data_IF_025693576610
#
_entry.id   IF_025693576610
#
_cell.length_a   1.000
_cell.length_b   1.000
_cell.length_c   1.000
_cell.angle_alpha   90.00
_cell.angle_beta   90.00
_cell.angle_gamma   90.00
#
_symmetry.space_group_name_H-M   'P 1'
#
loop_
_entity.id
_entity.type
_entity.pdbx_description
1 polymer ?
#
# COMPACT_ATOMS: atom_id res chain seq x y z
N UNK A 1 -6.76 -15.74 8.77
CA UNK A 1 -5.90 -15.67 8.84
C UNK A 1 -4.55 -15.50 8.41
N UNK A 2 -4.20 -14.19 8.92
CA UNK A 2 -3.29 -12.92 8.98
C UNK A 2 -2.75 -13.23 10.01
N UNK A 3 -1.51 -13.60 10.09
CA UNK A 3 0.30 -13.37 10.81
C UNK A 3 -0.34 -13.20 12.10
N UNK A 4 -0.37 -14.26 13.03
CA UNK A 4 -0.58 -14.03 14.50
C UNK A 4 0.88 -13.22 14.86
N UNK A 5 1.11 -12.33 15.61
CA UNK A 5 2.04 -11.41 15.58
C UNK A 5 3.00 -12.93 16.81
N UNK A 6 4.11 -12.98 15.81
CA UNK A 6 5.27 -13.59 16.71
C UNK A 6 5.75 -12.05 17.72
N UNK A 7 5.03 -11.81 18.54
CA UNK A 7 5.27 -11.01 19.76
C UNK A 7 6.36 -11.88 20.60
N UNK A 8 7.63 -11.51 19.53
CA UNK A 8 8.90 -11.89 20.22
C UNK A 8 9.04 -11.05 21.55
N UNK A 9 8.15 -11.34 22.98
CA UNK A 9 8.88 -10.73 23.61
C UNK A 9 10.83 -10.90 23.92
N UNK A 10 11.10 -9.27 24.09
CA UNK A 10 12.93 -9.24 24.36
C UNK A 10 12.94 -10.02 25.49
N UNK A 11 13.52 -11.67 25.02
CA UNK A 11 14.27 -13.18 25.94
C UNK A 11 15.24 -11.88 26.58
N UNK A 12 14.77 -12.19 28.01
CA UNK A 12 15.22 -11.51 29.12
C UNK A 12 16.99 -11.89 29.35
N UNK A 13 17.41 -10.55 28.52
CA UNK A 13 18.95 -10.85 28.61
C UNK A 13 19.56 -10.53 30.25
N UNK A 14 19.18 -12.42 31.32
CA UNK A 14 19.99 -12.51 32.21
C UNK A 14 21.79 -11.19 32.70
N UNK A 15 21.53 -9.96 32.51
CA UNK A 15 22.58 -9.66 33.22
C UNK A 15 23.36 -9.79 34.80
N UNK A 16 24.67 -10.37 33.85
CA UNK A 16 25.72 -10.69 34.78
C UNK A 16 25.85 -9.95 35.62
N UNK A 17 25.23 -10.23 37.20
CA UNK A 17 25.32 -9.14 38.19
C UNK A 17 26.84 -10.00 38.54
N UNK A 18 27.97 -9.97 38.33
CA UNK A 18 29.39 -10.50 38.67
C UNK A 18 29.64 -9.11 39.08
N UNK A 19 30.01 -9.14 40.62
CA UNK A 19 30.79 -8.34 41.42
C UNK A 19 32.00 -7.36 40.99
N UNK A 20 31.26 -5.97 41.33
CA UNK A 20 32.59 -5.22 41.77
C UNK A 20 32.58 -4.89 43.27
N UNK A 21 33.42 -5.56 43.97
CA UNK A 21 33.97 -5.15 45.53
C UNK A 21 34.65 -4.52 45.04
N UNK A 22 34.15 -2.59 45.07
CA UNK A 22 35.45 -2.06 45.54
C UNK A 22 34.72 -0.85 46.96
N UNK A 23 36.22 -0.99 47.73
CA UNK A 23 36.20 -0.70 49.18
C UNK A 23 35.49 0.80 49.63
N UNK A 24 34.95 0.70 50.94
CA UNK A 24 34.35 2.13 51.10
C UNK A 24 35.65 2.88 51.42
N UNK A 25 34.57 4.16 51.31
CA UNK A 25 35.37 5.61 51.23
C UNK A 25 34.44 6.44 51.79
N UNK A 26 34.13 6.65 53.11
CA UNK A 26 33.20 7.25 53.95
C UNK A 26 33.86 8.82 53.96
N UNK A 27 33.19 9.84 53.03
CA UNK A 27 32.96 11.26 53.51
C UNK A 27 31.33 11.81 52.58
N UNK A 28 30.76 12.23 53.67
CA UNK A 28 29.18 12.89 53.53
C UNK A 28 29.77 14.78 52.94
N UNK A 29 29.83 15.17 51.99
CA UNK A 29 29.22 16.50 51.90
C UNK A 29 28.18 16.39 51.36
N UNK A 30 27.16 17.38 51.71
CA UNK A 30 25.49 17.44 51.40
C UNK A 30 25.76 18.83 50.30
N UNK A 31 24.94 18.65 49.44
CA UNK A 31 24.50 18.67 48.62
C UNK A 31 23.59 18.17 47.93
N UNK A 32 22.36 18.36 48.11
CA UNK A 32 21.19 17.71 47.62
C UNK A 32 20.90 17.55 46.16
N UNK A 33 21.18 17.15 45.36
CA UNK A 33 21.25 17.13 43.77
C UNK A 33 19.57 16.55 43.59
N UNK A 34 18.78 17.56 43.71
CA UNK A 34 17.33 17.39 43.22
C UNK A 34 17.53 16.54 41.52
N UNK A 35 17.72 15.54 41.36
CA UNK A 35 17.42 14.38 40.44
C UNK A 35 16.10 14.88 39.95
N UNK A 36 15.84 15.48 39.20
CA UNK A 36 14.59 15.89 38.20
C UNK A 36 14.25 14.51 37.75
N UNK A 37 13.34 13.52 38.35
CA UNK A 37 12.67 12.71 37.59
C UNK A 37 12.10 13.48 36.29
N UNK A 38 12.85 13.25 35.37
CA UNK A 38 12.25 14.09 33.86
C UNK A 38 11.54 12.53 33.30
N UNK A 39 10.06 12.46 33.70
CA UNK A 39 9.07 11.50 32.86
C UNK A 39 9.31 11.41 31.34
N UNK A 40 10.17 9.70 31.27
CA UNK A 40 10.51 9.52 30.00
C UNK A 40 9.31 10.23 28.59
N UNK A 41 7.87 10.17 29.15
CA UNK A 41 7.36 10.52 27.75
C UNK A 41 7.10 11.85 27.14
N UNK A 42 7.84 12.78 28.39
CA UNK A 42 8.24 14.22 27.85
C UNK A 42 9.74 14.20 26.76
N UNK A 43 10.42 13.31 27.25
CA UNK A 43 11.97 13.50 26.27
C UNK A 43 11.31 12.29 24.88
N UNK A 44 10.37 11.82 24.53
CA UNK A 44 9.96 11.11 23.68
C UNK A 44 9.28 11.98 22.70
N UNK A 45 8.47 12.51 23.42
CA UNK A 45 7.58 13.84 22.98
C UNK A 45 8.58 15.17 22.17
N UNK A 46 9.15 15.41 22.60
CA UNK A 46 10.07 16.11 22.59
C UNK A 46 10.87 15.72 21.20
N UNK A 47 11.95 14.75 21.15
CA UNK A 47 12.21 13.80 19.92
C UNK A 47 11.20 13.76 19.06
N UNK A 48 10.24 12.87 19.13
CA UNK A 48 9.39 13.21 18.32
C UNK A 48 9.00 13.95 17.23
N UNK A 49 8.70 15.64 18.62
CA UNK A 49 8.72 17.14 17.68
C UNK A 49 9.53 17.16 16.91
N UNK A 50 11.10 16.53 17.37
CA UNK A 50 11.89 17.30 16.38
C UNK A 50 12.17 16.56 15.02
N UNK A 51 10.89 15.19 15.10
CA UNK A 51 11.34 14.76 13.46
C UNK A 51 11.66 12.94 13.93
N UNK A 52 12.07 12.70 14.83
CA UNK A 52 12.91 11.13 14.96
C UNK A 52 11.49 10.50 15.09
N UNK A 53 11.53 9.57 13.68
CA UNK A 53 11.21 8.45 13.61
C UNK A 53 11.16 7.34 14.87
N UNK A 54 12.35 6.85 15.16
CA UNK A 54 12.18 6.11 16.37
C UNK A 54 11.33 6.22 17.67
N UNK A 55 11.42 8.09 18.07
CA UNK A 55 10.54 8.43 19.27
C UNK A 55 9.23 8.66 18.76
N UNK A 56 8.95 8.47 17.86
CA UNK A 56 7.89 8.20 17.24
C UNK A 56 6.78 7.06 17.72
N UNK A 57 7.68 5.98 16.68
CA UNK A 57 7.32 4.33 17.09
C UNK A 57 7.54 4.32 18.69
N UNK A 58 8.07 4.66 19.75
CA UNK A 58 8.54 4.52 21.13
C UNK A 58 7.12 4.91 21.86
N UNK A 59 6.93 6.84 21.32
CA UNK A 59 5.42 7.10 21.65
C UNK A 59 4.44 6.32 21.50
N UNK A 60 3.88 5.80 20.25
CA UNK A 60 2.56 4.69 19.93
C UNK A 60 2.88 3.60 20.75
N UNK A 61 4.20 3.17 21.07
CA UNK A 61 3.94 1.80 21.66
C UNK A 61 3.72 2.27 23.14
N UNK A 62 4.18 3.30 23.91
CA UNK A 62 3.56 3.48 25.23
C UNK A 62 2.45 3.94 25.45
N UNK A 63 1.62 4.17 24.27
CA UNK A 63 0.30 3.97 23.78
C UNK A 63 -0.71 3.45 24.61
N UNK A 64 0.09 2.13 24.78
CA UNK A 64 -0.66 0.94 24.83
C UNK A 64 -2.03 0.60 24.33
N UNK A 65 -2.35 0.85 23.34
CA UNK A 65 -3.55 1.05 22.19
C UNK A 65 -4.13 -0.61 22.39
N UNK A 66 -5.58 -0.87 22.48
CA UNK A 66 -5.90 -1.94 23.25
C UNK A 66 -6.87 -2.18 22.01
N UNK A 67 -7.41 -2.87 21.40
CA UNK A 67 -7.83 -3.19 20.15
C UNK A 67 -8.58 -4.40 20.52
N UNK A 68 -9.99 -4.85 20.90
CA UNK A 68 -10.47 -5.67 21.28
C UNK A 68 -11.56 -6.02 20.04
N UNK A 69 -11.09 -6.96 19.06
CA UNK A 69 -11.83 -7.69 18.09
C UNK A 69 -13.13 -8.09 18.28
N UNK A 70 -13.84 -8.45 19.28
CA UNK A 70 -14.82 -8.87 19.63
C UNK A 70 -15.96 -7.76 19.94
N UNK A 71 -15.47 -6.98 20.65
CA UNK A 71 -16.35 -5.91 21.32
C UNK A 71 -16.23 -4.88 20.48
N UNK A 72 -15.50 -4.45 19.45
CA UNK A 72 -15.45 -3.28 18.72
C UNK A 72 -14.91 -2.15 19.29
N UNK A 73 -14.48 -2.22 20.78
CA UNK A 73 -14.19 -0.96 21.57
C UNK A 73 -12.20 -0.65 21.19
N UNK A 74 -12.20 0.38 21.24
CA UNK A 74 -10.78 0.67 20.45
C UNK A 74 -10.13 1.89 21.62
N UNK A 75 -9.41 1.42 22.44
CA UNK A 75 -8.80 2.41 23.45
C UNK A 75 -7.90 3.16 22.85
N UNK A 76 -7.28 4.27 23.07
CA UNK A 76 -6.11 5.20 22.16
C UNK A 76 -5.98 4.39 21.04
N UNK A 77 -6.06 4.05 20.49
CA UNK A 77 -6.04 4.14 19.04
C UNK A 77 -6.07 5.24 18.01
N UNK A 78 -6.77 6.16 18.42
CA UNK A 78 -6.83 7.68 18.06
C UNK A 78 -5.46 8.09 18.35
N UNK A 79 -4.73 8.10 19.53
CA UNK A 79 -3.63 8.87 20.02
C UNK A 79 -2.72 8.12 19.39
N UNK A 80 -2.65 6.70 18.90
CA UNK A 80 -1.29 6.45 18.53
C UNK A 80 -1.76 6.78 16.84
N UNK A 81 -2.61 6.61 16.37
CA UNK A 81 -2.81 7.40 14.85
C UNK A 81 -2.49 8.60 14.55
N UNK A 82 -2.94 9.02 15.35
CA UNK A 82 -2.32 10.74 15.42
C UNK A 82 -0.93 10.39 15.66
N UNK A 83 0.00 9.70 16.49
CA UNK A 83 1.66 9.83 15.96
C UNK A 83 2.13 9.65 15.19
N UNK A 84 1.39 8.47 14.27
CA UNK A 84 1.41 8.09 13.48
C UNK A 84 1.32 9.19 11.92
N UNK A 85 0.49 10.05 12.00
CA UNK A 85 0.01 10.56 10.88
C UNK A 85 0.75 12.19 11.39
N UNK A 86 0.86 12.52 12.24
CA UNK A 86 2.11 13.60 12.26
C UNK A 86 3.77 13.47 11.77
N UNK A 87 4.47 11.90 12.43
CA UNK A 87 5.16 11.35 11.76
C UNK A 87 5.16 11.55 10.18
N UNK A 88 4.49 10.69 9.56
CA UNK A 88 4.31 10.62 7.95
C UNK A 88 4.23 11.93 7.37
N UNK A 89 3.04 13.24 7.72
CA UNK A 89 3.30 14.49 7.16
C UNK A 89 4.42 15.08 7.56
N UNK A 90 5.16 15.00 8.48
CA UNK A 90 6.62 15.64 8.85
C UNK A 90 7.56 14.95 7.80
N UNK A 91 7.77 13.69 7.36
CA UNK A 91 8.66 13.50 6.17
C UNK A 91 8.57 13.54 4.81
N UNK A 92 6.87 13.87 4.46
CA UNK A 92 6.42 14.60 3.50
C UNK A 92 6.10 15.87 2.93
N UNK A 93 6.78 16.57 4.19
CA UNK A 93 6.90 18.41 4.33
C UNK A 93 8.17 18.48 4.37
N UNK A 94 8.92 17.90 4.75
CA UNK A 94 10.37 18.81 5.45
C UNK A 94 11.60 17.81 4.24
N UNK A 95 11.22 17.37 3.07
CA UNK A 95 12.44 16.76 2.19
C UNK A 95 12.10 17.64 1.63
N UNK A 96 12.83 18.69 0.90
CA UNK A 96 13.40 19.49 -0.64
C UNK A 96 14.25 18.70 -1.14
N UNK A 97 14.69 17.31 -0.69
CA UNK A 97 15.41 16.42 -2.19
C UNK A 97 14.72 15.07 -1.94
N UNK A 98 13.33 15.17 -2.22
CA UNK A 98 12.80 13.77 -2.04
C UNK A 98 12.63 12.79 -0.54
N UNK A 99 12.20 11.91 -0.87
CA UNK A 99 11.95 11.39 0.54
C UNK A 99 12.96 10.05 1.22
N UNK A 100 13.60 10.15 1.94
CA UNK A 100 14.33 9.29 2.42
C UNK A 100 13.82 7.91 2.97
N UNK A 101 13.81 7.26 2.37
CA UNK A 101 12.99 5.66 2.50
C UNK A 101 14.24 4.73 3.67
N UNK A 102 14.02 4.45 4.72
CA UNK A 102 14.96 3.65 5.81
C UNK A 102 13.48 2.77 6.24
N UNK A 103 14.88 1.91 6.91
CA UNK A 103 13.83 1.10 7.79
C UNK A 103 12.82 1.25 9.09
N UNK A 104 13.32 2.22 9.82
CA UNK A 104 12.09 3.06 10.34
C UNK A 104 11.22 3.62 10.01
N UNK A 105 11.10 4.29 8.75
CA UNK A 105 9.68 4.43 8.06
C UNK A 105 9.44 3.45 7.42
N UNK A 106 9.89 2.03 7.43
CA UNK A 106 9.44 1.15 6.62
C UNK A 106 8.03 0.19 8.00
N UNK A 107 9.11 0.06 8.79
CA UNK A 107 8.37 -0.22 10.19
C UNK A 107 7.03 0.57 10.75
N UNK A 108 7.24 1.85 10.91
CA UNK A 108 5.96 3.32 10.83
C UNK A 108 4.90 2.69 9.83
N UNK A 109 4.77 2.60 8.44
CA UNK A 109 4.12 2.33 7.38
C UNK A 109 3.62 1.36 7.77
N UNK A 110 4.02 0.40 7.85
CA UNK A 110 3.56 -1.52 8.30
C UNK A 110 2.85 -1.05 10.01
N UNK A 111 3.23 -0.76 10.36
CA UNK A 111 2.54 -0.67 12.09
C UNK A 111 0.93 0.31 11.78
N UNK A 112 1.35 1.31 10.37
CA UNK A 112 -0.38 2.15 9.81
C UNK A 112 -0.56 1.50 9.63
N UNK A 113 -0.16 0.82 8.38
CA UNK A 113 -1.16 -0.63 7.32
C UNK A 113 -2.05 -1.40 8.30
N UNK A 114 -1.53 -2.22 9.37
CA UNK A 114 -1.80 -2.95 10.04
C UNK A 114 -2.88 -2.23 10.88
N UNK A 115 -2.62 -1.48 11.72
CA UNK A 115 -4.07 -0.25 12.41
C UNK A 115 -5.04 -0.65 11.22
N UNK A 116 -4.99 0.28 9.94
CA UNK A 116 -6.02 0.34 8.99
C UNK A 116 -6.57 -1.17 8.67
N UNK A 117 -5.89 -2.39 8.89
CA UNK A 117 -6.36 -3.30 8.22
C UNK A 117 -7.21 -4.05 9.71
N UNK A 118 -6.73 -3.45 11.01
CA UNK A 118 -7.67 -3.93 11.92
C UNK A 118 -8.47 -3.66 11.86
N UNK A 119 -9.06 -1.74 11.70
CA UNK A 119 -10.13 -1.20 11.86
C UNK A 119 -10.99 -1.37 10.74
N UNK A 120 -10.32 -1.49 9.31
CA UNK A 120 -11.30 -1.93 8.28
C UNK A 120 -12.76 -2.17 8.43
N UNK A 121 -13.06 -3.16 9.23
CA UNK A 121 -14.41 -3.94 9.70
C UNK A 121 -15.69 -3.27 10.30
N UNK A 122 -15.22 -2.20 11.34
CA UNK A 122 -15.55 -1.84 12.47
C UNK A 122 -16.07 -0.60 12.72
N UNK A 123 -14.62 0.34 12.11
CA UNK A 123 -14.57 1.78 13.01
C UNK A 123 -14.13 2.56 11.27
N UNK A 124 -15.01 2.38 10.29
CA UNK A 124 -14.46 3.42 9.66
C UNK A 124 -15.03 4.52 9.21
N UNK A 125 -16.31 4.37 10.78
CA UNK A 125 -16.38 6.05 10.56
C UNK A 125 -15.74 6.86 12.26
N UNK A 126 -14.59 6.27 12.57
CA UNK A 126 -13.62 6.63 13.52
C UNK A 126 -12.81 7.73 12.71
N UNK A 127 -12.75 9.03 13.24
CA UNK A 127 -12.37 10.24 12.55
C UNK A 127 -10.76 10.50 12.18
N UNK A 128 -9.92 9.60 12.38
CA UNK A 128 -8.39 9.35 12.45
C UNK A 128 -8.07 8.50 11.20
N UNK A 129 -9.61 7.44 10.87
CA UNK A 129 -9.42 6.19 9.74
C UNK A 129 -9.10 6.70 8.39
N UNK A 130 -10.22 7.56 8.13
CA UNK A 130 -9.91 8.38 6.40
C UNK A 130 -8.69 9.45 6.42
N UNK A 131 -8.20 10.11 7.57
CA UNK A 131 -6.94 10.80 6.90
C UNK A 131 -5.70 9.79 7.11
N UNK A 132 -5.51 8.36 8.09
CA UNK A 132 -4.80 7.75 8.00
C UNK A 132 -4.59 6.97 6.89
N UNK A 133 -5.95 6.44 6.31
CA UNK A 133 -5.79 5.62 4.95
C UNK A 133 -5.20 6.81 3.65
N UNK A 134 -5.71 8.33 3.60
CA UNK A 134 -5.66 9.26 2.74
C UNK A 134 -4.05 9.09 2.59
N UNK A 135 -3.68 9.66 4.06
CA UNK A 135 -1.86 10.02 3.77
C UNK A 135 -0.94 9.17 3.96
N UNK A 136 -1.65 7.46 3.57
CA UNK A 136 -0.36 6.60 3.44
C UNK A 136 -0.56 6.50 1.61
N UNK A 137 -2.17 6.38 1.21
CA UNK A 137 -2.08 6.52 -0.18
C UNK A 137 -1.84 7.34 -1.15
N UNK A 138 -1.57 8.71 -0.40
CA UNK A 138 -0.63 9.69 -0.86
C UNK A 138 0.61 9.71 -0.97
N UNK A 139 1.14 8.96 0.32
CA UNK A 139 2.21 8.85 0.47
C UNK A 139 3.33 7.73 -0.78
N UNK A 140 2.07 6.67 -0.70
CA UNK A 140 2.83 5.52 -1.51
C UNK A 140 2.20 5.88 -3.06
N UNK A 141 1.76 7.46 -3.56
CA UNK A 141 1.50 7.43 -4.16
C UNK A 141 2.70 8.59 -5.10
N UNK A 142 3.35 9.45 -3.80
CA UNK A 142 4.61 10.14 -4.32
C UNK A 142 5.82 9.44 -3.94
N UNK A 143 5.88 8.22 -3.46
CA UNK A 143 6.93 7.40 -3.84
C UNK A 143 7.19 6.44 -5.23
N UNK A 144 5.60 6.48 -5.35
CA UNK A 144 6.24 5.69 -7.16
C UNK A 144 6.70 7.33 -8.07
N UNK A 145 6.19 8.59 -7.68
CA UNK A 145 6.57 9.40 -8.40
C UNK A 145 7.90 9.88 -8.19
N UNK A 146 8.38 9.60 -7.03
CA UNK A 146 10.22 9.92 -6.97
C UNK A 146 10.49 8.59 -7.24
N UNK A 147 10.10 7.17 -7.91
CA UNK A 147 11.10 6.09 -7.86
C UNK A 147 11.78 6.24 -9.11
N UNK A 148 12.72 6.62 -9.56
CA UNK A 148 13.71 6.25 -10.46
C UNK A 148 13.89 4.64 -11.38
N UNK A 149 13.47 3.80 -11.13
CA UNK A 149 13.23 2.34 -11.58
C UNK A 149 11.72 2.46 -11.97
N UNK A 150 11.64 2.31 -13.26
CA UNK A 150 10.61 2.61 -13.90
C UNK A 150 9.59 0.37 -13.93
N UNK A 151 8.55 0.15 -12.90
CA UNK A 151 8.21 -0.94 -12.61
C UNK A 151 7.57 -1.73 -14.20
N UNK A 152 8.24 -1.08 -15.28
CA UNK A 152 7.84 -1.70 -16.73
C UNK A 152 8.96 -2.85 -16.71
N UNK A 153 8.45 -3.85 -17.19
CA UNK A 153 8.37 -5.17 -17.50
C UNK A 153 10.17 -5.59 -17.20
N UNK A 154 11.01 -6.26 -16.76
CA UNK A 154 11.74 -7.43 -16.80
C UNK A 154 11.50 -8.02 -18.19
N UNK A 155 11.41 -7.41 -19.27
CA UNK A 155 12.66 -8.10 -20.26
C UNK A 155 13.34 -8.25 -20.55
N UNK A 156 13.76 -9.86 -20.40
CA UNK A 156 14.80 -10.78 -20.12
C UNK A 156 15.29 -10.61 -21.41
N UNK A 157 15.98 -9.20 -21.82
CA UNK A 157 17.08 -9.08 -22.85
C UNK A 157 18.60 -9.95 -21.99
N UNK A 158 18.91 -10.86 -22.63
CA UNK A 158 20.17 -11.74 -22.04
C UNK A 158 21.30 -11.15 -23.14
N UNK A 159 21.40 -9.88 -22.74
CA UNK A 159 23.20 -8.88 -23.43
C UNK A 159 23.83 -8.70 -22.09
N UNK A 160 25.03 -9.24 -22.03
CA UNK A 160 26.22 -8.94 -21.47
C UNK A 160 26.85 -7.55 -21.73
N UNK A 161 26.47 -6.45 -21.13
CA UNK A 161 27.03 -5.20 -21.40
C UNK A 161 28.29 -4.89 -19.96
N UNK A 162 29.12 -4.66 -20.66
CA UNK A 162 30.43 -4.59 -19.90
C UNK A 162 30.32 -2.80 -19.49
N UNK A 163 29.77 -2.54 -18.71
CA UNK A 163 29.84 -1.11 -17.88
C UNK A 163 30.75 -0.65 -16.99
N UNK A 164 32.26 -0.67 -16.85
CA UNK A 164 33.04 -0.57 -15.95
C UNK A 164 31.94 1.06 -14.78
N UNK A 165 31.45 0.36 -13.92
CA UNK A 165 30.93 1.74 -12.79
C UNK A 165 31.84 1.41 -11.62
N UNK A 166 31.55 2.74 -10.98
CA UNK A 166 32.37 3.28 -9.76
C UNK A 166 31.81 2.71 -8.77
N UNK A 167 32.28 1.96 -8.09
CA UNK A 167 31.74 1.44 -6.44
C UNK A 167 30.92 1.57 -5.49
N UNK A 168 31.59 2.62 -5.37
CA UNK A 168 30.86 3.75 -4.06
C UNK A 168 29.70 4.41 -3.85
N UNK A 169 29.22 4.83 -4.47
CA UNK A 169 27.98 5.58 -4.45
C UNK A 169 26.74 4.65 -5.49
N UNK A 170 26.51 3.84 -5.76
CA UNK A 170 25.27 3.06 -6.07
C UNK A 170 24.81 2.19 -5.06
N UNK A 171 25.67 1.49 -4.18
CA UNK A 171 25.04 0.56 -3.04
C UNK A 171 24.27 1.53 -2.33
N UNK A 172 24.02 2.75 -1.91
CA UNK A 172 23.23 4.00 -1.15
C UNK A 172 21.86 3.93 -1.48
N UNK A 173 22.24 4.32 -3.42
CA UNK A 173 21.12 4.30 -3.77
C UNK A 173 20.30 3.08 -4.26
N UNK A 174 20.63 2.14 -4.11
CA UNK A 174 19.81 0.84 -4.43
C UNK A 174 19.29 0.19 -3.16
N UNK A 175 19.85 0.44 -1.76
CA UNK A 175 19.29 0.69 -0.52
C UNK A 175 17.97 1.45 -0.45
N UNK A 176 17.99 2.50 -0.93
CA UNK A 176 16.65 3.36 -0.26
C UNK A 176 15.90 3.38 -1.68
N UNK A 177 16.26 2.80 -2.65
CA UNK A 177 15.14 2.61 -3.83
C UNK A 177 14.18 0.82 -2.87
N UNK A 178 15.13 -0.08 -2.56
CA UNK A 178 14.55 -1.38 -2.22
C UNK A 178 13.57 -0.55 -0.90
N UNK A 179 14.10 -0.16 -0.14
CA UNK A 179 13.11 0.26 1.27
C UNK A 179 11.48 1.41 0.38
N UNK A 180 11.86 1.94 -1.00
CA UNK A 180 10.87 2.63 -1.84
C UNK A 180 10.00 1.79 -1.93
N UNK A 181 10.46 0.84 -2.18
CA UNK A 181 9.56 -0.46 -3.28
C UNK A 181 8.87 -1.45 -2.26
N UNK A 182 9.77 -1.69 -0.93
CA UNK A 182 9.22 -2.28 0.34
C UNK A 182 7.90 -1.69 0.66
N UNK A 183 8.16 -0.19 1.12
CA UNK A 183 7.01 0.81 1.64
C UNK A 183 5.59 0.54 0.49
N UNK A 184 5.78 0.81 -0.56
CA UNK A 184 4.83 0.42 -1.84
C UNK A 184 4.08 -0.70 -2.09
N UNK A 185 4.50 -1.94 -1.84
CA UNK A 185 4.43 -3.18 -1.24
C UNK A 185 3.76 -3.17 -0.41
N UNK A 186 3.69 -2.91 0.76
CA UNK A 186 3.13 -2.67 2.23
C UNK A 186 1.43 -1.94 2.24
N UNK A 187 1.56 -1.02 1.54
CA UNK A 187 0.97 0.06 1.17
C UNK A 187 -0.30 -0.63 -0.01
N UNK A 188 0.02 -1.26 -1.08
CA UNK A 188 -0.66 -1.66 -2.10
C UNK A 188 -1.68 -2.94 -1.62
N UNK A 189 -0.77 -3.75 -0.66
CA UNK A 189 -1.68 -4.63 -0.38
C UNK A 189 -2.58 -4.56 0.78
N UNK A 190 -2.08 -3.43 1.67
CA UNK A 190 -3.25 -2.83 3.23
C UNK A 190 -4.18 -2.47 1.66
N UNK A 191 -4.22 -1.52 1.02
CA UNK A 191 -4.94 -0.83 0.33
C UNK A 191 -5.74 -2.05 -0.65
N UNK A 192 -5.34 -2.92 -1.50
CA UNK A 192 -6.14 -4.25 -2.04
C UNK A 192 -7.08 -4.96 -0.85
N UNK A 193 -6.57 -5.03 0.15
CA UNK A 193 -7.56 -5.60 1.33
C UNK A 193 -8.35 -5.16 1.82
N UNK A 194 -8.39 -3.55 2.05
CA UNK A 194 -9.60 -2.61 2.18
C UNK A 194 -10.78 -2.48 0.86
N UNK A 195 -10.39 -2.54 -0.13
CA UNK A 195 -11.47 -2.99 -1.19
C UNK A 195 -11.96 -4.07 -0.93
N UNK A 196 -11.24 -5.14 -0.72
CA UNK A 196 -11.50 -6.25 -0.62
C UNK A 196 -12.99 -6.38 0.36
N UNK A 197 -12.61 -6.32 1.10
CA UNK A 197 -13.72 -6.06 2.71
C UNK A 197 -14.91 -5.41 2.23
N UNK A 198 -15.18 -4.19 1.48
CA UNK A 198 -16.11 -3.28 1.47
C UNK A 198 -16.66 -4.04 -0.02
N UNK A 199 -16.38 -5.28 -0.39
CA UNK A 199 -16.60 -6.22 -1.42
C UNK A 199 -16.29 -5.46 -3.10
N UNK A 200 -15.52 -4.02 -3.43
CA UNK A 200 -14.63 -3.52 -4.38
C UNK A 200 -13.75 -4.73 -5.00
N UNK A 201 -14.34 -5.55 -5.12
CA UNK A 201 -13.93 -6.51 -5.74
C UNK A 201 -12.58 -6.62 -7.47
N UNK A 202 -13.24 -5.66 -7.92
CA UNK A 202 -12.52 -4.91 -9.41
C UNK A 202 -11.38 -4.14 -8.58
N UNK A 203 -12.12 -3.07 -7.74
CA UNK A 203 -10.68 -2.47 -7.81
C UNK A 203 -9.43 -3.12 -6.43
N UNK A 204 -9.94 -4.08 -5.65
CA UNK A 204 -8.76 -4.87 -4.97
C UNK A 204 -8.01 -5.64 -6.00
N UNK A 205 -8.99 -6.20 -7.19
CA UNK A 205 -7.90 -6.66 -8.12
C UNK A 205 -6.60 -6.01 -8.89
N UNK A 206 -6.99 -4.58 -8.83
CA UNK A 206 -6.22 -3.67 -9.67
C UNK A 206 -5.18 -3.34 -8.30
N UNK A 207 -5.09 -2.95 -7.34
CA UNK A 207 -4.14 -2.93 -6.45
C UNK A 207 -3.61 -4.25 -5.66
N UNK A 208 -4.19 -5.05 -5.89
CA UNK A 208 -2.84 -6.71 -5.40
C UNK A 208 -1.89 -6.79 -7.07
N UNK A 209 -2.79 -6.19 -8.64
CA UNK A 209 -1.53 -6.68 -9.55
C UNK A 209 -0.83 -5.14 -9.33
N UNK A 210 -1.23 -4.29 -8.95
CA UNK A 210 0.33 -2.93 -8.41
C UNK A 210 1.27 -3.63 -7.83
N UNK A 211 0.42 -4.38 -6.56
CA UNK A 211 1.51 -5.11 -5.20
C UNK A 211 2.64 -6.06 -6.26
N UNK A 212 2.02 -6.80 -6.54
CA UNK A 212 2.61 -8.22 -7.66
C UNK A 212 3.40 -7.36 -8.71
N UNK A 213 3.39 -6.21 -8.86
CA UNK A 213 4.28 -5.49 -10.34
C UNK A 213 5.60 -4.94 -10.08
N UNK A 214 5.52 -4.12 -8.42
CA UNK A 214 6.19 -3.80 -7.82
C UNK A 214 8.06 -4.54 -8.03
N UNK A 215 8.85 -4.37 -8.24
CA UNK A 215 10.16 -5.00 -8.43
C UNK A 215 10.41 -5.94 -7.10
N UNK A 216 11.23 -6.62 -7.13
CA UNK A 216 11.23 -7.63 -5.79
C UNK A 216 13.07 -6.95 -5.36
N UNK A 217 13.08 -6.10 -4.45
CA UNK A 217 14.86 -5.58 -3.85
C UNK A 217 15.55 -7.08 -4.31
N UNK A 218 16.46 -6.89 -4.62
CA UNK A 218 17.84 -7.98 -4.86
C UNK A 218 18.50 -8.29 -4.00
N UNK A 219 18.07 -7.92 -2.79
CA UNK A 219 18.67 -8.37 -1.32
C UNK A 219 17.65 -8.46 -0.51
N UNK A 220 17.72 -9.98 -1.07
CA UNK A 220 16.25 -10.80 -0.57
C UNK A 220 16.13 -10.81 0.70
N UNK A 221 17.13 -11.03 1.87
CA UNK A 221 16.96 -10.83 3.40
C UNK A 221 15.99 -10.32 4.17
N UNK A 222 16.49 -9.26 3.75
CA UNK A 222 15.78 -7.86 4.65
C UNK A 222 14.17 -7.23 4.60
N UNK A 223 13.54 -7.89 3.27
CA UNK A 223 12.64 -7.88 2.66
C UNK A 223 11.40 -9.11 2.49
N UNK A 224 11.59 -10.22 3.91
CA UNK A 224 10.51 -11.25 3.61
C UNK A 224 9.44 -11.49 4.10
N UNK A 225 9.22 -10.11 4.93
CA UNK A 225 7.23 -9.45 4.94
C UNK A 225 7.05 -9.61 3.60
N UNK A 226 7.82 -8.76 2.72
CA UNK A 226 7.19 -8.36 1.50
C UNK A 226 6.89 -8.92 0.76
N UNK A 227 8.80 -10.15 0.43
CA UNK A 227 8.07 -10.95 -0.15
C UNK A 227 6.76 -12.16 -0.17
N UNK A 228 6.83 -12.34 1.11
CA UNK A 228 5.38 -12.96 1.54
C UNK A 228 4.10 -11.78 1.21
N UNK A 229 4.04 -10.61 1.35
CA UNK A 229 2.94 -10.11 1.00
C UNK A 229 2.49 -9.68 -0.68
N UNK A 230 3.77 -10.32 -1.25
CA UNK A 230 3.58 -10.25 -2.54
C UNK A 230 2.88 -11.90 -3.30
N UNK A 231 3.34 -12.68 -2.84
CA UNK A 231 2.76 -13.82 -2.87
C UNK A 231 1.44 -13.98 -2.30
N UNK A 232 0.91 -13.72 -1.21
CA UNK A 232 -0.32 -13.13 -0.98
C UNK A 232 -1.24 -13.17 -1.69
N UNK A 233 -0.69 -11.92 -2.07
CA UNK A 233 -1.09 -11.04 -3.72
C UNK A 233 -1.84 -11.60 -4.75
N UNK A 234 -0.64 -12.70 -5.09
CA UNK A 234 -0.59 -13.75 -6.68
C UNK A 234 -1.78 -14.64 -5.82
N UNK A 235 -2.22 -15.24 -4.80
CA UNK A 235 -3.16 -16.27 -4.58
C UNK A 235 -4.37 -15.52 -4.67
N UNK A 236 -4.72 -14.05 -3.74
CA UNK A 236 -5.74 -13.29 -3.80
C UNK A 236 -6.02 -13.22 -5.31
N UNK A 237 -4.95 -12.70 -6.46
CA UNK A 237 -5.47 -12.56 -7.90
C UNK A 237 -6.29 -13.57 -7.80
N UNK A 238 -5.30 -15.09 -7.88
CA UNK A 238 -6.22 -16.36 -8.45
C UNK A 238 -7.60 -16.68 -8.01
N UNK A 239 -8.11 -16.20 -6.59
CA UNK A 239 -9.00 -16.69 -5.97
C UNK A 239 -10.22 -15.94 -6.63
N UNK A 240 -9.97 -14.14 -6.70
CA UNK A 240 -10.80 -13.36 -7.42
C UNK A 240 -11.06 -13.69 -8.84
N UNK A 241 -10.03 -14.51 -9.53
CA UNK A 241 -10.66 -14.63 -10.97
C UNK A 241 -11.14 -15.66 -10.87
N UNK A 242 -11.85 -16.41 -10.36
CA UNK A 242 -12.35 -18.03 -10.23
C UNK A 242 -13.59 -17.61 -9.76
N UNK A 243 -13.71 -16.80 -8.76
CA UNK A 243 -14.86 -16.14 -8.32
C UNK A 243 -16.08 -15.46 -9.24
N UNK A 244 -14.69 -14.85 -10.34
CA UNK A 244 -15.34 -13.69 -11.22
C UNK A 244 -16.27 -14.77 -12.99
N UNK A 245 -15.42 -16.07 -13.07
CA UNK A 245 -15.67 -16.89 -13.96
C UNK A 245 -17.22 -17.64 -13.86
N UNK A 246 -17.49 -17.89 -12.32
CA UNK A 246 -18.69 -18.56 -12.07
C UNK A 246 -20.22 -17.31 -12.82
N UNK A 247 -19.96 -15.94 -12.08
CA UNK A 247 -20.68 -15.25 -12.53
C UNK A 247 -21.37 -14.92 -14.41
N UNK A 248 -19.88 -15.32 -14.95
CA UNK A 248 -19.95 -14.89 -16.40
C UNK A 248 -20.52 -16.12 -17.32
N UNK A 249 -20.53 -17.32 -16.86
CA UNK A 249 -21.02 -18.81 -17.69
C UNK A 249 -22.67 -18.59 -17.50
N UNK A 250 -22.94 -17.77 -16.18
CA UNK A 250 -24.63 -18.12 -16.02
C UNK A 250 -25.40 -17.20 -16.99
N UNK A 251 -23.91 -16.14 -17.50
CA UNK A 251 -24.93 -14.91 -18.18
C UNK A 251 -25.01 -15.45 -19.77
N UNK A 252 -24.13 -16.29 -19.96
CA UNK A 252 -23.79 -16.62 -21.38
C UNK A 252 -25.11 -17.79 -21.69
N UNK A 253 -25.50 -18.69 -20.43
CA UNK A 253 -25.94 -19.49 -20.56
C UNK A 253 -27.94 -19.15 -20.74
N UNK A 254 -28.09 -17.91 -20.66
CA UNK A 254 -29.51 -17.19 -20.59
C UNK A 254 -29.26 -16.92 -22.17
N UNK A 255 -28.33 -16.80 -22.99
CA UNK A 255 -28.30 -16.55 -24.09
C UNK A 255 -28.58 -17.78 -25.26
N UNK A 256 -30.30 -18.26 -24.93
CA UNK A 256 -30.30 -19.23 -25.61
C UNK A 256 -29.84 -19.40 -27.14
N UNK A 257 -29.74 -20.23 -27.73
CA UNK A 257 -29.13 -20.86 -28.96
C UNK A 257 -30.66 -19.88 -29.99
N UNK A 258 -30.22 -18.44 -30.13
CA UNK A 258 -30.62 -18.63 -31.91
C UNK A 258 -29.88 -18.68 -32.68
N UNK A 259 -30.04 -19.84 -33.49
CA UNK A 259 -29.94 -20.14 -34.57
C UNK A 259 -29.22 -19.50 -35.91
N UNK A 260 -27.95 -19.06 -36.04
CA UNK A 260 -27.29 -18.87 -37.28
C UNK A 260 -28.60 -18.37 -38.24
N UNK A 261 -28.65 -16.69 -38.25
CA UNK A 261 -29.06 -16.23 -39.40
C UNK A 261 -27.86 -14.59 -39.52
N UNK A 262 -26.70 -14.84 -40.95
CA UNK A 262 -25.99 -14.16 -40.99
C UNK A 262 -25.31 -13.10 -40.52
N UNK A 263 -24.44 -12.97 -39.74
CA UNK A 263 -23.72 -12.06 -38.73
C UNK A 263 -23.39 -10.98 -39.63
N UNK A 264 -24.23 -10.01 -40.13
CA UNK A 264 -23.66 -8.78 -41.05
C UNK A 264 -22.40 -8.21 -40.30
N UNK A 265 -21.98 -8.59 -41.47
CA UNK A 265 -20.01 -7.66 -40.69
C UNK A 265 -20.39 -6.17 -40.76
N UNK A 266 -20.41 -5.63 -39.33
CA UNK A 266 -20.76 -3.91 -39.18
C UNK A 266 -19.21 -3.30 -39.31
N UNK A 267 -19.48 -2.00 -40.33
CA UNK A 267 -18.21 -1.39 -40.13
C UNK A 267 -18.36 -0.10 -39.03
N UNK A 268 -17.29 -0.18 -38.32
CA UNK A 268 -16.77 1.19 -37.69
C UNK A 268 -17.22 2.20 -37.92
N UNK A 269 -18.13 2.66 -37.72
CA UNK A 269 -18.63 4.06 -37.68
C UNK A 269 -17.88 5.46 -37.79
N UNK A 270 -17.01 4.97 -37.12
CA UNK A 270 -16.17 6.71 -36.76
C UNK A 270 -14.66 6.24 -38.07
N UNK A 271 -14.20 4.56 -37.89
CA UNK A 271 -12.81 4.54 -38.83
C UNK A 271 -12.95 3.48 -40.01
N UNK A 272 -14.09 3.13 -40.00
CA UNK A 272 -14.71 1.72 -41.15
C UNK A 272 -14.37 1.06 -41.05
N UNK A 273 -13.39 0.34 -40.39
CA UNK A 273 -13.22 -1.14 -39.56
C UNK A 273 -13.70 -1.81 -39.56
N UNK A 274 -13.74 -2.80 -40.15
CA UNK A 274 -14.99 -4.45 -39.64
C UNK A 274 -14.21 -4.98 -38.79
N UNK A 275 -14.94 -5.18 -38.02
CA UNK A 275 -14.83 -6.21 -36.79
C UNK A 275 -16.02 -7.00 -36.10
N UNK A 276 -15.94 -8.42 -35.87
CA UNK A 276 -16.74 -8.98 -34.95
C UNK A 276 -16.85 -8.76 -34.02
N UNK A 277 -18.07 -8.14 -33.40
CA UNK A 277 -18.73 -8.64 -31.89
C UNK A 277 -18.30 -6.70 -31.51
N UNK A 278 -18.83 -5.44 -32.74
CA UNK A 278 -18.35 -4.08 -32.11
C UNK A 278 -19.48 -3.49 -31.13
N UNK A 279 -19.05 -2.88 -29.83
CA UNK A 279 -19.59 -2.32 -29.03
C UNK A 279 -20.63 -1.47 -29.89
N UNK A 280 -21.83 -1.57 -29.36
CA UNK A 280 -23.17 -0.62 -30.11
C UNK A 280 -23.03 0.91 -28.92
N UNK A 281 -24.07 1.63 -29.42
CA UNK A 281 -24.20 2.63 -28.69
C UNK A 281 -25.10 2.64 -27.72
N UNK A 282 -25.17 2.65 -26.34
CA UNK A 282 -25.86 2.32 -25.35
C UNK A 282 -27.65 3.33 -25.50
N UNK A 283 -27.74 4.21 -26.23
CA UNK A 283 -28.63 4.88 -26.18
C UNK A 283 -29.55 4.53 -27.46
N UNK A 284 -28.93 4.56 -29.07
CA UNK A 284 -29.60 4.00 -30.02
C UNK A 284 -29.70 2.36 -30.28
N UNK A 285 -28.26 2.12 -30.14
CA UNK A 285 -27.92 0.47 -30.06
C UNK A 285 -28.08 0.82 -32.32
N UNK A 286 -27.77 1.60 -32.90
CA UNK A 286 -27.70 1.38 -34.12
C UNK A 286 -26.41 1.59 -34.70
N UNK A 287 -25.36 2.70 -34.13
CA UNK A 287 -24.25 2.74 -34.67
C UNK A 287 -22.90 1.82 -33.57
N UNK A 288 -22.94 1.34 -34.77
CA UNK A 288 -21.48 0.30 -33.90
C UNK A 288 -19.99 0.98 -33.82
N UNK A 289 -18.46 0.42 -32.96
CA UNK A 289 -17.25 0.80 -33.07
C UNK A 289 -16.32 -0.22 -32.68
N UNK A 290 -15.03 -0.02 -33.36
CA UNK A 290 -14.57 -1.14 -33.22
C UNK A 290 -13.40 -0.67 -31.88
N UNK A 291 -13.58 0.41 -30.79
CA UNK A 291 -13.38 1.21 -29.93
C UNK A 291 -14.25 2.24 -29.06
N UNK A 292 -13.89 1.94 -27.78
CA UNK A 292 -14.49 2.66 -26.99
C UNK A 292 -13.93 4.57 -27.26
N UNK A 293 -12.64 4.01 -27.56
CA UNK A 293 -11.84 5.67 -28.64
C UNK A 293 -12.36 6.12 -29.82
N UNK A 294 -12.52 5.25 -30.57
CA UNK A 294 -13.77 5.75 -31.80
C UNK A 294 -14.90 6.07 -31.54
N UNK A 295 -15.94 5.49 -30.65
CA UNK A 295 -17.13 5.92 -29.76
C UNK A 295 -16.99 7.20 -29.14
N UNK A 296 -15.91 7.57 -28.78
CA UNK A 296 -15.63 9.05 -27.98
C UNK A 296 -14.87 9.91 -29.15
N UNK A 297 -14.49 9.62 -30.03
CA UNK A 297 -14.14 10.63 -31.42
C UNK A 297 -15.35 11.21 -32.24
N UNK A 298 -16.60 10.30 -32.52
CA UNK A 298 -17.33 10.23 -33.13
C UNK A 298 -18.74 10.89 -32.38
N UNK A 299 -18.13 11.14 -31.02
CA UNK A 299 -19.31 11.19 -30.27
C UNK A 299 -19.99 12.77 -30.53
N UNK A 300 -19.18 13.47 -30.62
CA UNK A 300 -19.89 15.27 -31.13
C UNK A 300 -20.68 15.29 -32.41
N UNK A 301 -20.13 14.24 -33.26
CA UNK A 301 -21.28 13.78 -34.96
C UNK A 301 -22.74 13.07 -34.22
N UNK A 302 -22.37 12.06 -33.55
CA UNK A 302 -23.26 11.07 -33.16
C UNK A 302 -24.31 11.80 -31.94
N UNK A 303 -23.88 12.33 -31.46
CA UNK A 303 -24.82 12.79 -30.68
C UNK A 303 -26.51 13.53 -31.38
N UNK A 304 -25.48 14.22 -32.70
CA UNK A 304 -26.59 15.20 -33.44
C UNK A 304 -27.50 14.17 -33.73
N UNK A 305 -27.13 13.01 -34.09
CA UNK A 305 -27.71 11.77 -34.92
C UNK A 305 -28.73 10.68 -33.88
N UNK A 306 -27.98 10.74 -32.87
CA UNK A 306 -28.34 9.67 -31.93
C UNK A 306 -29.95 9.62 -31.43
N UNK A 307 -30.63 10.94 -31.65
CA UNK A 307 -31.94 11.06 -30.73
C UNK A 307 -32.66 10.31 -32.25
N UNK A 308 -32.03 10.65 -33.57
CA UNK A 308 -32.95 10.13 -34.64
C UNK A 308 -33.03 8.86 -34.88
N UNK A 309 -32.03 7.84 -34.28
CA UNK A 309 -31.80 6.78 -34.63
C UNK A 309 -32.35 6.04 -33.20
N UNK A 310 -33.25 6.38 -32.40
CA UNK A 310 -33.67 6.29 -31.08
C UNK A 310 -35.08 5.67 -32.15
N UNK A 311 -35.46 4.85 -32.47
CA UNK A 311 -36.80 4.01 -32.74
C UNK A 311 -37.31 2.99 -31.71
#
# INVERSE_FOLDING_TARGET
>A
MLISRLQQQPSDVQEDKSSWILRGGNKRNGYGSTTMTTNPRSRWQHAARQGSLAATLQLAYIEDAKHDPQTTACQRCDAVADHYLAALERIMTCTEGGVYCSADLLELVSQMCQMVLEHAFYQQDSWWFHPLTKTLWDFAKQLKDESTGSDHHVITTLEPASIIVTEDEEDNQDEQEAYRRAIRITVYHCRAHVYQRHRELDRAAVYFRKCVAVHQPSSSSCFETQRLLRESAKISLKELATCSGINQQQQQQRRGSISSNGSAESTCAHCGKEKRGMPVCAKCRAMSYCSNRCLMADKPVHDKQCHRLQK
#
